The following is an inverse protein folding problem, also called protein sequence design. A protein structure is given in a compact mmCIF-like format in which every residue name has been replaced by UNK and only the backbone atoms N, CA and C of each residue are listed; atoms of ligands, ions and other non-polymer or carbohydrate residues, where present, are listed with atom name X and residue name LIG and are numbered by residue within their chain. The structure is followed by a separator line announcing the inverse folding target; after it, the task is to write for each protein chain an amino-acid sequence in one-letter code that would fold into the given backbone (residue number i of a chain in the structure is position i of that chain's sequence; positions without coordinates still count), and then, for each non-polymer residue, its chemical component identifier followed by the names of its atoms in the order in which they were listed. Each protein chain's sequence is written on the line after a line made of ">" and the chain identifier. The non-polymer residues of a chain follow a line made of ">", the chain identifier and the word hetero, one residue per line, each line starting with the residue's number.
data_IF_769518852165
#
_entry.id   IF_769518852165
#
_cell.length_a   1.000
_cell.length_b   1.000
_cell.length_c   1.000
_cell.angle_alpha   90.00
_cell.angle_beta   90.00
_cell.angle_gamma   90.00
#
_symmetry.space_group_name_H-M   'P 1'
#
loop_
_entity.id
_entity.type
_entity.pdbx_description
1 polymer ?
#
# COMPACT_ATOMS: atom_id res chain seq x y z
N UNK A 1 -9.27 -8.62 -1.52
CA UNK A 1 -10.62 -8.01 -1.14
C UNK A 1 -11.25 -7.41 -2.52
N UNK A 2 -12.34 -7.13 -3.15
CA UNK A 2 -12.42 -6.65 -4.10
C UNK A 2 -13.24 -5.73 -3.74
N UNK A 3 -12.78 -4.48 -4.01
CA UNK A 3 -13.38 -2.95 -2.96
C UNK A 3 -14.81 -2.80 -4.20
N UNK A 4 -15.29 -1.83 -3.30
CA UNK A 4 -16.79 -1.33 -3.98
C UNK A 4 -16.71 -1.00 -5.49
N UNK A 5 -17.51 -0.62 -6.31
CA UNK A 5 -16.97 0.40 -7.75
C UNK A 5 -16.78 1.77 -7.04
N UNK A 6 -17.72 2.37 -6.28
CA UNK A 6 -17.10 3.39 -5.85
C UNK A 6 -16.43 3.91 -5.17
N UNK A 7 -15.50 3.13 -5.03
CA UNK A 7 -13.48 3.32 -4.55
C UNK A 7 -13.05 3.15 -5.61
N UNK A 8 -13.38 2.61 -6.80
CA UNK A 8 -12.54 1.99 -7.74
C UNK A 8 -12.79 3.23 -9.19
N UNK A 9 -13.56 3.79 -9.34
CA UNK A 9 -14.21 4.79 -9.97
C UNK A 9 -12.84 5.29 -10.69
N UNK A 10 -12.77 5.34 -12.17
CA UNK A 10 -11.91 6.03 -13.32
C UNK A 10 -11.26 7.48 -12.61
N UNK A 11 -12.31 8.33 -11.60
CA UNK A 11 -12.17 9.50 -11.51
C UNK A 11 -10.60 9.87 -10.42
N UNK A 12 -11.06 8.48 -9.80
CA UNK A 12 -9.96 8.05 -8.48
C UNK A 12 -8.82 7.59 -8.45
N UNK A 13 -8.64 6.77 -9.99
CA UNK A 13 -7.35 5.77 -10.30
C UNK A 13 -6.45 6.94 -11.12
N UNK A 14 -5.08 6.81 -10.16
CA UNK A 14 -3.87 7.20 -10.81
C UNK A 14 -3.12 6.30 -11.03
N UNK A 15 -2.67 6.71 -12.82
CA UNK A 15 -1.65 6.28 -13.52
C UNK A 15 -0.62 6.74 -13.28
N UNK A 16 0.40 5.52 -13.19
CA UNK A 16 1.99 5.96 -12.88
C UNK A 16 2.91 5.31 -13.57
N UNK A 17 3.77 5.35 -14.10
CA UNK A 17 4.46 4.79 -15.48
C UNK A 17 5.23 3.89 -14.83
N UNK A 18 5.88 2.94 -15.22
CA UNK A 18 7.16 2.21 -14.73
C UNK A 18 8.30 3.10 -14.50
N UNK A 19 8.76 2.79 -12.96
CA UNK A 19 10.42 4.00 -12.69
C UNK A 19 9.41 4.68 -12.10
N UNK A 20 8.48 5.09 -11.67
CA UNK A 20 8.17 6.48 -11.32
C UNK A 20 8.24 5.83 -9.40
N UNK A 21 8.56 6.96 -9.23
CA UNK A 21 9.27 6.60 -7.40
C UNK A 21 7.61 7.42 -6.99
N UNK A 22 6.89 6.61 -5.93
CA UNK A 22 5.52 7.13 -5.53
C UNK A 22 5.49 7.60 -4.43
N UNK A 23 6.48 7.52 -3.36
CA UNK A 23 6.83 7.81 -2.50
C UNK A 23 8.56 7.40 -2.00
N UNK A 24 8.88 8.42 -0.97
CA UNK A 24 10.20 8.29 -0.61
C UNK A 24 9.97 7.95 1.03
N UNK A 25 10.97 7.53 1.74
CA UNK A 25 11.14 7.07 3.33
C UNK A 25 11.48 8.43 3.70
N UNK A 26 10.32 8.82 4.45
CA UNK A 26 10.98 10.26 5.12
C UNK A 26 9.17 11.25 4.70
N UNK A 27 8.94 11.22 3.19
CA UNK A 27 7.79 12.06 3.29
C UNK A 27 6.78 11.99 4.25
N UNK A 28 5.78 13.18 3.99
CA UNK A 28 4.94 13.43 4.79
C UNK A 28 4.15 12.04 3.99
N UNK A 29 2.96 12.19 4.92
CA UNK A 29 1.86 10.61 4.15
C UNK A 29 0.65 11.12 4.72
N UNK A 30 -0.46 10.97 3.67
CA UNK A 30 -1.92 11.14 4.12
C UNK A 30 -2.69 10.35 3.54
N UNK A 31 -2.17 9.39 3.05
CA UNK A 31 -2.69 8.27 1.83
C UNK A 31 -2.48 6.97 2.09
N UNK A 32 -3.20 5.96 1.54
CA UNK A 32 -2.67 4.48 1.15
C UNK A 32 -2.86 4.18 -0.36
N UNK A 33 -2.24 3.15 -0.76
CA UNK A 33 -2.79 2.75 -1.84
C UNK A 33 -3.55 1.28 -2.15
N UNK A 34 -4.05 0.89 -2.77
CA UNK A 34 -4.38 0.12 -3.31
C UNK A 34 -4.01 -0.29 -5.09
N UNK A 35 -3.28 -1.26 -5.46
CA UNK A 35 -3.14 -1.67 -6.57
C UNK A 35 -3.73 -2.09 -7.45
N UNK A 36 -4.59 -1.78 -8.17
CA UNK A 36 -5.79 -1.99 -9.57
C UNK A 36 -5.00 -2.96 -10.51
N UNK A 37 -3.93 -2.45 -10.74
CA UNK A 37 -3.44 -3.10 -11.92
C UNK A 37 -1.60 -2.76 -11.37
N UNK A 38 -0.78 -3.50 -11.79
CA UNK A 38 0.49 -3.43 -12.31
C UNK A 38 1.13 -3.71 -10.84
N UNK A 39 2.73 -3.58 -10.50
CA UNK A 39 3.33 -4.12 -9.20
C UNK A 39 4.13 -2.75 -9.24
N UNK A 40 4.49 -2.96 -7.66
CA UNK A 40 5.37 -1.84 -6.92
C UNK A 40 6.21 -2.21 -5.75
N UNK A 41 7.43 -2.15 -5.99
CA UNK A 41 8.25 -2.08 -5.55
C UNK A 41 8.13 -1.27 -3.98
N UNK A 42 8.47 -1.95 -2.88
CA UNK A 42 8.68 -1.46 -1.84
C UNK A 42 10.26 -1.91 -1.15
N UNK A 43 10.72 -0.36 -0.92
CA UNK A 43 12.28 -0.52 -0.71
C UNK A 43 12.69 0.07 0.33
N UNK A 44 13.65 -0.64 1.36
CA UNK A 44 14.40 0.73 2.16
C UNK A 44 15.93 0.26 1.71
N UNK A 45 16.34 1.56 2.38
CA UNK A 45 18.06 1.70 1.50
C UNK A 45 18.10 1.18 0.24
N UNK A 46 17.13 0.96 -0.66
CA UNK A 46 17.81 0.33 -2.17
C UNK A 46 17.48 -0.62 -2.20
N UNK A 47 17.30 -1.59 -1.08
CA UNK A 47 16.61 -3.12 -1.14
C UNK A 47 15.14 -3.10 -1.69
N UNK A 48 14.70 -3.85 -2.16
CA UNK A 48 13.61 -4.55 -2.20
C UNK A 48 13.05 -5.38 -1.22
N UNK A 49 11.94 -4.98 -0.76
CA UNK A 49 11.68 -6.19 0.99
C UNK A 49 9.76 -6.61 0.17
N UNK A 50 9.48 -5.88 -0.58
CA UNK A 50 8.45 -7.00 -0.84
C UNK A 50 7.61 -6.10 -2.20
N UNK A 51 7.29 -6.66 -3.14
CA UNK A 51 6.49 -6.43 -4.28
C UNK A 51 5.27 -6.37 -4.24
N UNK A 52 4.50 -5.71 -4.24
CA UNK A 52 3.23 -5.66 -4.17
C UNK A 52 2.02 -5.86 -5.25
N UNK A 53 1.10 -6.46 -5.67
CA UNK A 53 0.54 -7.15 -6.58
C UNK A 53 -0.84 -6.41 -6.64
N UNK A 54 -1.77 -6.69 -7.75
CA UNK A 54 -2.80 -5.92 -8.07
C UNK A 54 -3.99 -6.45 -6.88
N UNK A 55 -4.83 -5.99 -6.51
CA UNK A 55 -5.94 -6.08 -5.47
C UNK A 55 -4.77 -6.00 -4.12
N UNK A 56 -3.86 -5.84 -3.88
CA UNK A 56 -2.61 -5.72 -2.13
C UNK A 56 -2.66 -4.37 -2.33
N UNK A 57 -2.76 -3.22 -1.13
CA UNK A 57 -2.69 -2.25 -0.36
C UNK A 57 -0.72 -2.51 0.22
N UNK A 58 -0.12 -0.93 -0.21
CA UNK A 58 0.90 -0.27 0.51
C UNK A 58 0.46 0.93 0.98
N UNK A 59 1.65 1.42 1.86
CA UNK A 59 1.41 2.51 2.39
C UNK A 59 0.61 2.72 3.33
N UNK A 60 -0.02 1.83 4.07
CA UNK A 60 -0.97 1.86 5.05
C UNK A 60 -0.59 2.14 6.13
N UNK A 61 0.90 2.03 6.98
CA UNK A 61 1.40 2.50 8.11
C UNK A 61 1.54 3.85 8.33
N UNK A 62 1.49 4.56 7.55
CA UNK A 62 2.07 6.12 7.82
C UNK A 62 0.66 6.65 7.99
N UNK A 63 -0.57 6.19 7.07
CA UNK A 63 -1.73 6.55 7.35
C UNK A 63 -2.25 6.50 8.67
N UNK A 64 -2.41 5.00 9.49
CA UNK A 64 -2.88 4.16 10.13
C UNK A 64 -1.68 5.39 11.28
N UNK A 65 -0.85 5.31 11.95
CA UNK A 65 0.12 5.86 12.55
C UNK A 65 0.21 7.31 12.63
N UNK A 66 -0.11 8.10 11.56
CA UNK A 66 -0.15 9.52 11.36
C UNK A 66 1.47 9.87 11.22
N UNK A 67 2.23 9.19 10.59
CA UNK A 67 3.29 9.32 10.99
C UNK A 67 4.11 9.15 9.20
N UNK A 68 5.14 9.86 8.77
CA UNK A 68 6.07 9.78 7.99
C UNK A 68 6.19 8.21 7.10
N UNK A 69 6.53 8.44 5.77
CA UNK A 69 7.07 6.88 4.90
C UNK A 69 8.05 6.67 5.97
N UNK A 70 7.70 4.63 5.96
CA UNK A 70 8.74 4.21 6.31
C UNK A 70 9.53 3.84 5.31
N UNK A 71 9.50 3.69 4.31
CA UNK A 71 10.19 3.08 3.00
C UNK A 71 10.01 3.99 2.13
N UNK A 72 10.77 3.71 0.75
CA UNK A 72 10.52 4.51 -0.41
C UNK A 72 9.15 2.94 -1.44
N UNK A 73 8.60 3.45 -2.20
CA UNK A 73 7.58 2.90 -3.43
C UNK A 73 8.06 3.81 -4.41
N UNK A 74 8.40 2.20 -5.75
CA UNK A 74 8.56 2.63 -6.83
C UNK A 74 8.05 1.52 -7.73
N UNK A 75 6.94 2.32 -8.63
CA UNK A 75 6.38 1.26 -9.92
C UNK A 75 7.29 0.67 -11.01
N UNK A 76 7.01 -0.85 -10.25
CA UNK A 76 7.75 -1.94 -10.97
C UNK A 76 7.79 -2.08 -12.59
N UNK A 77 6.54 -1.43 -12.72
CA UNK A 77 5.38 -1.19 -13.88
C UNK A 77 4.74 -0.74 -14.13
N UNK A 78 3.85 0.05 -15.05
CA UNK A 78 3.14 0.73 -15.29
C UNK A 78 1.99 0.46 -14.02
N UNK A 79 1.25 1.37 -13.84
CA UNK A 79 0.42 0.18 -12.62
C UNK A 79 -0.63 1.74 -12.73
N UNK A 80 -1.84 1.30 -12.30
CA UNK A 80 -3.33 2.13 -11.59
C UNK A 80 -3.14 1.96 -10.25
N UNK A 81 -3.11 2.93 -9.32
CA UNK A 81 -3.30 2.88 -8.09
C UNK A 81 -4.53 3.59 -7.55
N UNK A 82 -4.88 3.19 -6.71
CA UNK A 82 -6.52 3.66 -5.98
C UNK A 82 -5.77 4.24 -4.74
N UNK A 83 -5.83 5.93 -4.46
CA UNK A 83 -5.51 6.39 -3.28
C UNK A 83 -6.30 6.70 -1.99
N UNK A 84 -6.36 6.07 -1.08
CA UNK A 84 -7.05 6.50 0.11
C UNK A 84 -6.72 7.25 1.06
N UNK A 85 -7.09 8.13 1.21
CA UNK A 85 -6.80 9.20 2.06
C UNK A 85 -7.70 8.37 3.80
N UNK A 86 -7.30 9.25 4.65
CA UNK A 86 -7.77 8.84 6.30
C UNK A 86 -9.35 8.97 6.06
N UNK A 87 -10.23 10.13 5.71
CA UNK A 87 -11.52 10.15 5.38
C UNK A 87 -12.01 9.14 4.68
N UNK A 88 -11.27 8.85 3.64
CA UNK A 88 -11.79 7.18 2.78
C UNK A 88 -11.60 6.05 3.89
N UNK A 89 -10.54 5.87 4.16
CA UNK A 89 -10.61 4.65 4.66
C UNK A 89 -11.56 4.42 6.15
N UNK A 90 -11.86 5.93 6.78
CA UNK A 90 -12.80 5.68 8.01
C UNK A 90 -14.02 5.09 7.23
N UNK A 91 -14.29 5.69 6.36
CA UNK A 91 -15.78 5.83 5.57
C UNK A 91 -15.82 4.46 5.43
N UNK A 92 -14.52 3.36 4.63
CA UNK A 92 -14.66 2.38 3.84
C UNK A 92 -14.70 1.42 5.35
N UNK A 93 -14.31 1.62 6.68
CA UNK A 93 -14.49 0.73 7.41
C UNK A 93 -15.94 0.90 7.93
N UNK A 94 -16.52 2.02 8.10
CA UNK A 94 -17.92 2.19 8.60
C UNK A 94 -18.64 1.65 7.83
N UNK A 95 -18.59 1.57 6.10
CA UNK A 95 -19.67 0.55 5.71
C UNK A 95 -19.00 -0.64 5.20
N UNK A 96 -17.91 -0.84 5.35
CA UNK A 96 -17.26 -2.55 4.75
C UNK A 96 -16.59 -2.98 6.31
N UNK A 97 -16.81 -3.11 7.00
CA UNK A 97 -15.91 -3.65 8.50
C UNK A 97 -14.92 -4.92 8.26
N UNK A 98 -15.43 -5.51 7.04
CA UNK A 98 -14.49 -6.63 6.99
C UNK A 98 -13.10 -5.88 6.34
N UNK A 99 -13.30 -4.70 5.46
CA UNK A 99 -12.20 -3.35 5.01
C UNK A 99 -11.05 -3.60 5.99
N UNK A 100 -11.42 -3.54 7.13
CA UNK A 100 -10.65 -3.10 8.27
C UNK A 100 -9.68 -4.57 8.76
N UNK A 101 -10.48 -5.97 8.68
CA UNK A 101 -9.68 -7.02 8.51
C UNK A 101 -8.84 -7.50 7.73
N UNK A 102 -9.26 -6.70 6.52
CA UNK A 102 -8.26 -7.35 5.22
C UNK A 102 -7.26 -6.47 5.50
N UNK A 103 -7.27 -5.43 6.02
CA UNK A 103 -5.85 -4.54 6.18
C UNK A 103 -4.71 -4.92 6.98
N UNK A 104 -5.64 -5.69 8.59
CA UNK A 104 -5.10 -5.77 9.59
C UNK A 104 -4.77 -7.41 9.19
N UNK A 105 -4.81 -8.20 8.25
CA UNK A 105 -4.30 -9.24 7.92
C UNK A 105 -3.20 -9.15 6.74
N UNK A 106 -3.19 -8.21 5.95
CA UNK A 106 -1.98 -7.75 5.15
C UNK A 106 -1.15 -7.19 6.13
N UNK A 107 -1.04 -6.69 7.26
CA UNK A 107 -0.30 -6.39 8.49
C UNK A 107 0.29 -7.49 8.73
N UNK A 108 -0.27 -8.21 9.04
CA UNK A 108 -0.08 -9.39 9.65
C UNK A 108 0.92 -10.70 9.21
N UNK A 109 0.51 -10.45 7.79
CA UNK A 109 1.15 -11.22 6.79
C UNK A 109 2.64 -10.45 6.65
N UNK A 110 2.58 -9.13 6.18
CA UNK A 110 3.93 -8.58 6.37
C UNK A 110 5.01 -8.39 7.51
N UNK A 111 4.43 -8.65 8.69
CA UNK A 111 5.34 -9.02 10.29
C UNK A 111 5.62 -10.18 10.26
N UNK A 112 4.80 -11.43 9.56
CA UNK A 112 5.70 -12.82 9.62
C UNK A 112 6.75 -12.88 8.63
N UNK A 113 6.78 -12.38 7.26
CA UNK A 113 7.48 -12.34 6.57
C UNK A 113 8.92 -11.08 6.68
N UNK A 114 8.75 -10.22 7.43
CA UNK A 114 10.15 -9.72 8.08
C UNK A 114 10.69 -10.62 9.05
N UNK A 115 10.35 -11.53 9.88
CA UNK A 115 10.73 -12.14 10.95
C UNK A 115 11.22 -13.56 10.30
N UNK A 116 10.57 -13.90 9.15
CA UNK A 116 11.28 -15.07 8.74
C UNK A 116 12.60 -14.35 7.80
N UNK A 117 12.60 -12.89 7.00
CA UNK A 117 13.69 -12.99 6.68
C UNK A 117 15.09 -12.54 7.88
N UNK A 118 14.17 -12.02 9.13
CA UNK A 118 15.44 -11.94 9.87
C UNK A 118 16.01 -13.23 10.56
N UNK A 119 15.09 -14.33 10.83
CA UNK A 119 15.54 -15.87 10.95
C UNK A 119 16.36 -15.92 9.47
N UNK A 120 16.15 -15.78 8.24
CA UNK A 120 16.99 -16.52 7.20
C UNK A 120 18.38 -15.87 7.24
N UNK A 121 18.91 -14.39 7.89
CA UNK A 121 19.54 -14.04 7.52
C UNK A 121 20.81 -14.62 8.88
N UNK A 122 19.99 -14.91 9.87
CA UNK A 122 21.06 -15.60 11.14
C UNK A 122 22.49 -16.83 10.71
#
# INVERSE_FOLDING_TARGET
>A
MKLPEIFSSPANVRAVPAGTRIFSLGDESGEMFVVDSGEVDILIHGVVIETVRAEDFFGEISLIEDSARSADAVARTDCRLLPINRHHFLTMVEEIPQFALHVMKGMADRLRNADKRAEGVA
#
